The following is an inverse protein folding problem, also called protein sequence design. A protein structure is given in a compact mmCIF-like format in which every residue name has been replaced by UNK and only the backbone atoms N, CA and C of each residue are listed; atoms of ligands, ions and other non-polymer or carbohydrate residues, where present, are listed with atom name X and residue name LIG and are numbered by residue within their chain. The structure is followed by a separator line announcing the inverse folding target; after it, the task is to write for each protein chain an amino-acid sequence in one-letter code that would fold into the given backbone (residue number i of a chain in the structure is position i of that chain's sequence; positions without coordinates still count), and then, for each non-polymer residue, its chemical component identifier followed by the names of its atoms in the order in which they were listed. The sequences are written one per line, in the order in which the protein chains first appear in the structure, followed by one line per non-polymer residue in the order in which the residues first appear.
data_IF_959640441043
#
_entry.id   IF_959640441043
#
_cell.length_a   1.000
_cell.length_b   1.000
_cell.length_c   1.000
_cell.angle_alpha   90.00
_cell.angle_beta   90.00
_cell.angle_gamma   90.00
#
_symmetry.space_group_name_H-M   'P 1'
#
loop_
_entity.id
_entity.type
_entity.pdbx_description
1 polymer ?
#
# COMPACT_ATOMS: atom_id res chain seq x y z
N UNK A 1 -10.03 -3.90 -16.63
CA UNK A 1 -9.26 -2.34 -17.49
C UNK A 1 -8.45 -2.82 -17.91
N UNK A 2 -7.52 -2.15 -18.99
CA UNK A 2 -6.38 -2.56 -19.51
C UNK A 2 -5.01 -1.38 -18.50
N UNK A 3 -4.13 -2.25 -17.87
CA UNK A 3 -3.47 -1.77 -17.03
C UNK A 3 -2.52 -0.26 -17.35
N UNK A 4 -2.37 -0.58 -18.90
CA UNK A 4 -1.81 0.19 -19.93
C UNK A 4 -2.14 1.87 -19.78
N UNK A 5 -3.39 1.83 -19.28
CA UNK A 5 -3.68 3.70 -19.46
C UNK A 5 -5.22 3.94 -18.06
N UNK A 6 -3.91 3.61 -16.87
CA UNK A 6 -4.87 4.03 -15.81
C UNK A 6 -5.85 5.13 -15.61
N UNK A 7 -6.75 5.55 -15.66
CA UNK A 7 -7.81 6.39 -15.41
C UNK A 7 -8.14 7.22 -16.85
N UNK A 8 -7.33 6.81 -18.22
CA UNK A 8 -7.76 7.82 -19.07
C UNK A 8 -9.14 6.89 -19.59
N UNK A 9 -9.30 7.32 -20.35
CA UNK A 9 -10.95 7.00 -21.27
C UNK A 9 -11.07 8.13 -22.33
N UNK A 10 -11.94 8.05 -23.61
CA UNK A 10 -13.15 8.56 -24.59
C UNK A 10 -11.62 9.43 -25.72
N UNK A 11 -11.48 10.68 -25.64
CA UNK A 11 -10.58 11.25 -26.53
C UNK A 11 -9.41 11.63 -26.11
N UNK A 12 -8.92 11.49 -24.94
CA UNK A 12 -7.69 11.37 -24.36
C UNK A 12 -6.82 9.87 -24.55
N UNK A 13 -7.91 9.05 -23.92
CA UNK A 13 -7.00 7.80 -24.22
C UNK A 13 -7.02 7.67 -25.80
N UNK A 14 -7.90 7.78 -26.70
CA UNK A 14 -7.85 7.56 -28.38
C UNK A 14 -6.74 8.01 -28.70
N UNK A 15 -6.25 9.58 -28.27
CA UNK A 15 -5.07 10.47 -28.90
C UNK A 15 -3.76 9.71 -28.54
N UNK A 16 -3.60 9.23 -27.05
CA UNK A 16 -2.36 8.50 -26.58
C UNK A 16 -1.92 7.10 -27.20
N UNK A 17 -3.27 6.46 -27.58
CA UNK A 17 -3.12 5.26 -28.15
C UNK A 17 -2.62 5.95 -29.28
N UNK A 18 -3.32 6.79 -30.21
CA UNK A 18 -2.48 6.99 -31.53
C UNK A 18 -1.23 7.56 -32.02
N UNK A 19 -0.42 8.21 -30.54
CA UNK A 19 0.84 8.46 -30.81
C UNK A 19 1.57 7.57 -30.31
N UNK A 20 1.20 6.11 -29.71
CA UNK A 20 2.20 5.13 -29.41
C UNK A 20 2.41 5.41 -27.44
N UNK A 21 1.92 6.25 -27.09
CA UNK A 21 2.33 6.54 -25.76
C UNK A 21 1.30 5.68 -24.69
N UNK A 22 2.79 5.33 -23.77
CA UNK A 22 2.47 4.76 -22.53
C UNK A 22 2.59 5.41 -21.86
N UNK A 23 1.54 5.45 -20.19
CA UNK A 23 2.11 5.76 -18.91
C UNK A 23 3.47 5.60 -18.55
N UNK A 24 4.24 6.31 -18.09
CA UNK A 24 5.88 6.31 -18.09
C UNK A 24 6.66 6.81 -19.01
N UNK A 25 5.89 6.86 -20.25
CA UNK A 25 6.13 8.14 -21.39
C UNK A 25 6.83 9.15 -21.26
N UNK A 26 7.82 10.17 -22.18
CA UNK A 26 8.04 11.25 -22.21
C UNK A 26 6.83 11.77 -23.35
N UNK A 27 5.95 12.44 -22.62
CA UNK A 27 5.23 12.91 -23.96
C UNK A 27 5.81 14.77 -23.61
N UNK A 28 5.31 15.42 -25.02
CA UNK A 28 5.32 16.74 -25.29
C UNK A 28 3.72 17.05 -25.78
N UNK A 29 3.32 18.39 -25.02
CA UNK A 29 2.16 19.24 -24.81
C UNK A 29 2.60 20.42 -25.33
N UNK A 30 1.94 20.75 -26.68
CA UNK A 30 2.02 22.03 -27.33
C UNK A 30 0.42 22.75 -27.45
N UNK A 31 0.17 23.78 -27.16
CA UNK A 31 -1.31 24.10 -26.92
C UNK A 31 -1.13 25.72 -26.46
N UNK A 32 -1.50 26.97 -27.74
CA UNK A 32 -2.00 28.07 -27.51
C UNK A 32 -0.46 28.41 -27.47
N UNK A 33 0.43 28.22 -28.11
CA UNK A 33 1.62 28.27 -28.19
C UNK A 33 2.99 28.05 -27.28
N UNK A 34 2.29 27.27 -25.73
CA UNK A 34 2.83 27.39 -25.13
C UNK A 34 3.04 25.57 -24.77
N UNK A 35 4.25 25.29 -24.63
CA UNK A 35 4.48 23.59 -24.37
C UNK A 35 5.13 23.11 -23.45
N UNK A 36 4.76 22.03 -22.78
CA UNK A 36 5.02 21.53 -21.74
C UNK A 36 5.49 20.01 -21.79
N UNK A 37 6.28 19.69 -21.34
CA UNK A 37 7.07 18.45 -21.88
C UNK A 37 7.30 17.35 -20.19
N UNK A 38 7.23 16.59 -20.55
CA UNK A 38 6.56 15.83 -18.90
C UNK A 38 6.54 14.37 -18.68
N UNK A 39 6.57 13.40 -17.88
CA UNK A 39 6.28 12.24 -17.73
C UNK A 39 4.80 11.83 -18.14
N UNK A 40 4.48 11.18 -18.94
CA UNK A 40 2.69 11.01 -18.71
C UNK A 40 2.51 10.06 -17.62
N UNK A 41 1.57 10.76 -16.60
CA UNK A 41 1.57 9.40 -15.97
C UNK A 41 -0.37 9.44 -15.33
N UNK A 42 -0.32 8.37 -14.77
CA UNK A 42 -2.04 8.20 -14.68
C UNK A 42 -2.89 9.21 -14.31
N UNK A 43 -4.16 9.54 -14.18
CA UNK A 43 -4.70 10.08 -13.92
C UNK A 43 -6.63 9.31 -13.18
N UNK A 44 -6.88 10.68 -12.69
CA UNK A 44 -8.68 9.66 -11.86
C UNK A 44 -9.08 8.70 -12.82
N UNK A 45 -9.85 8.19 -12.35
CA UNK A 45 -11.06 7.32 -13.18
C UNK A 45 -12.34 8.42 -13.18
N UNK A 46 -12.57 8.97 -12.17
CA UNK A 46 -13.50 9.65 -11.77
C UNK A 46 -13.08 11.21 -12.57
N UNK A 47 -12.38 11.26 -13.26
CA UNK A 47 -11.35 12.29 -14.49
C UNK A 47 -12.65 12.61 -15.97
N UNK A 48 -12.60 14.00 -16.41
CA UNK A 48 -12.72 13.69 -17.69
C UNK A 48 -12.40 12.60 -18.81
N UNK A 49 -12.95 12.81 -20.01
CA UNK A 49 -11.97 12.35 -20.91
C UNK A 49 -11.32 13.04 -22.09
N UNK A 50 -11.16 14.42 -21.38
CA UNK A 50 -10.35 15.65 -22.20
C UNK A 50 -9.26 16.71 -21.83
N UNK A 51 -8.46 15.66 -20.64
CA UNK A 51 -7.08 15.54 -20.02
C UNK A 51 -5.94 14.88 -20.45
N UNK A 52 -4.96 15.22 -20.41
CA UNK A 52 -3.70 14.54 -20.23
C UNK A 52 -2.84 15.37 -18.92
N UNK A 53 -2.55 14.27 -18.28
CA UNK A 53 -1.57 14.44 -17.17
C UNK A 53 0.07 14.22 -16.81
N UNK A 54 0.61 15.04 -17.30
CA UNK A 54 2.05 14.79 -17.15
C UNK A 54 2.77 15.12 -15.56
N UNK A 55 3.69 15.12 -15.74
CA UNK A 55 4.64 15.35 -14.43
C UNK A 55 5.64 15.97 -15.02
N UNK A 56 6.37 17.42 -14.77
CA UNK A 56 7.03 18.08 -15.57
C UNK A 56 8.93 17.64 -14.56
N UNK A 57 9.43 18.13 -15.03
CA UNK A 57 10.66 17.96 -14.82
C UNK A 57 11.36 18.72 -13.46
N UNK A 58 10.13 19.60 -13.04
CA UNK A 58 10.16 19.94 -11.77
C UNK A 58 9.44 19.72 -10.49
N UNK A 59 9.26 18.38 -10.77
CA UNK A 59 7.87 17.64 -10.05
C UNK A 59 6.98 17.67 -9.99
N UNK A 60 6.18 18.78 -10.79
CA UNK A 60 5.19 19.17 -10.33
C UNK A 60 3.90 18.21 -11.26
N UNK A 61 2.42 17.80 -11.40
CA UNK A 61 1.56 17.53 -11.85
C UNK A 61 1.05 18.34 -12.36
N UNK A 62 0.84 18.41 -13.98
CA UNK A 62 0.05 19.52 -14.78
C UNK A 62 -0.92 18.82 -15.24
N UNK A 63 -2.39 18.88 -15.38
CA UNK A 63 -3.22 18.35 -16.46
C UNK A 63 -3.43 19.63 -17.62
N UNK A 64 -3.64 19.05 -18.69
CA UNK A 64 -3.56 19.81 -20.02
C UNK A 64 -4.64 19.47 -20.77
N UNK A 65 -5.72 20.29 -21.03
CA UNK A 65 -7.18 20.23 -21.32
C UNK A 65 -6.53 19.87 -22.89
N UNK A 66 -7.28 19.29 -23.67
CA UNK A 66 -7.36 18.60 -25.24
C UNK A 66 -8.48 19.69 -25.87
N UNK A 67 -7.57 20.54 -26.52
CA UNK A 67 -8.36 21.48 -27.77
C UNK A 67 -8.19 20.67 -29.23
N UNK A 68 -9.01 21.07 -30.11
CA UNK A 68 -8.57 20.66 -31.19
C UNK A 68 -7.26 21.50 -31.63
N UNK A 69 -6.62 22.33 -31.05
CA UNK A 69 -5.41 22.82 -31.81
C UNK A 69 -4.26 22.34 -30.76
N UNK A 70 -4.43 21.43 -29.34
CA UNK A 70 -3.47 20.87 -28.78
C UNK A 70 -3.05 19.92 -29.65
N UNK A 71 -1.38 19.37 -29.75
CA UNK A 71 -0.59 18.70 -30.18
C UNK A 71 0.12 17.99 -29.33
N UNK A 72 -0.22 16.69 -29.02
CA UNK A 72 0.77 15.91 -28.33
C UNK A 72 1.33 14.61 -29.24
N UNK A 73 2.32 15.00 -28.52
CA UNK A 73 3.73 13.85 -29.50
C UNK A 73 4.40 12.54 -28.33
N UNK A 74 4.93 11.46 -28.41
CA UNK A 74 5.51 10.73 -27.62
C UNK A 74 7.46 11.40 -28.30
N UNK A 75 8.19 11.86 -27.20
CA UNK A 75 9.21 12.45 -27.14
C UNK A 75 10.39 11.14 -26.65
N UNK A 76 10.03 10.49 -26.02
CA UNK A 76 10.96 9.40 -25.45
C UNK A 76 10.52 8.43 -24.18
N UNK A 77 10.87 7.02 -24.28
CA UNK A 77 10.53 5.73 -23.42
C UNK A 77 10.82 6.34 -21.96
N UNK A 78 9.42 5.83 -21.43
CA UNK A 78 9.76 6.20 -19.66
C UNK A 78 10.69 4.83 -19.33
N UNK A 79 11.84 5.51 -19.15
CA UNK A 79 12.30 4.09 -17.75
C UNK A 79 11.40 3.49 -16.32
N UNK A 80 10.94 2.52 -16.72
CA UNK A 80 10.11 1.78 -15.71
C UNK A 80 10.94 1.44 -14.17
N UNK A 81 10.84 1.96 -13.34
CA UNK A 81 11.44 1.98 -11.94
C UNK A 81 11.50 0.75 -11.47
N UNK A 82 13.00 -0.09 -11.48
CA UNK A 82 12.89 -1.49 -11.09
C UNK A 82 13.05 -0.89 -9.53
N UNK A 83 12.44 -1.15 -8.93
CA UNK A 83 12.93 -0.73 -7.52
C UNK A 83 13.31 -2.43 -6.91
N UNK A 84 14.54 -1.91 -6.39
CA UNK A 84 15.26 -3.20 -5.72
C UNK A 84 14.99 -3.21 -4.31
N UNK A 85 13.95 -4.25 -3.50
CA UNK A 85 14.12 -4.04 -2.00
C UNK A 85 15.41 -3.97 -1.51
N UNK A 86 15.56 -3.37 -0.56
CA UNK A 86 16.47 -3.28 0.26
C UNK A 86 17.16 -4.88 1.06
N UNK A 87 18.11 -5.43 1.12
CA UNK A 87 18.72 -6.88 1.72
C UNK A 87 17.62 -6.71 2.80
N UNK A 88 17.54 -8.06 3.33
CA UNK A 88 16.96 -8.26 4.39
C UNK A 88 18.00 -7.54 5.63
N UNK A 89 17.22 -6.81 6.65
CA UNK A 89 18.54 -6.79 7.73
C UNK A 89 19.00 -7.95 8.20
N UNK A 90 19.85 -7.78 8.94
CA UNK A 90 20.62 -9.10 9.63
C UNK A 90 19.59 -9.48 11.07
N UNK A 91 19.38 -10.23 11.06
CA UNK A 91 18.55 -10.44 12.00
C UNK A 91 19.05 -11.53 13.29
N UNK A 92 18.49 -10.79 14.28
CA UNK A 92 19.51 -10.90 15.78
C UNK A 92 19.08 -12.09 16.09
N UNK A 93 19.96 -13.26 16.31
CA UNK A 93 19.79 -14.00 17.36
C UNK A 93 18.74 -14.45 18.25
N UNK A 94 17.88 -15.41 19.15
CA UNK A 94 16.84 -15.41 19.87
C UNK A 94 15.82 -14.12 19.74
N UNK A 95 15.67 -13.61 18.86
CA UNK A 95 14.58 -12.61 18.64
C UNK A 95 12.99 -13.30 18.41
N UNK A 96 12.01 -13.27 19.26
CA UNK A 96 10.71 -13.92 18.80
C UNK A 96 10.42 -13.64 17.34
N UNK A 97 9.88 -14.57 17.01
CA UNK A 97 8.69 -14.46 15.49
C UNK A 97 7.70 -13.87 15.15
N UNK A 98 7.27 -13.19 14.66
CA UNK A 98 5.78 -12.13 14.82
C UNK A 98 4.96 -12.29 13.36
N UNK A 99 4.02 -13.02 13.28
CA UNK A 99 4.04 -12.95 11.90
C UNK A 99 2.76 -11.30 11.93
N UNK A 100 2.90 -10.81 10.39
CA UNK A 100 2.12 -9.34 10.66
C UNK A 100 1.45 -9.84 9.07
N UNK A 101 -0.05 -10.35 10.03
CA UNK A 101 -1.11 -10.52 8.81
C UNK A 101 -1.67 -9.03 7.92
N UNK A 102 -1.52 -8.72 6.67
CA UNK A 102 -2.22 -7.59 6.20
C UNK A 102 -3.63 -7.54 5.35
N UNK A 103 -4.88 -7.23 6.08
CA UNK A 103 -6.02 -7.25 5.33
C UNK A 103 -6.12 -5.97 4.31
N UNK A 104 -5.20 -5.35 4.40
CA UNK A 104 -5.26 -3.98 3.70
C UNK A 104 -5.16 -2.79 4.29
N UNK A 105 -5.76 -1.33 3.92
CA UNK A 105 -5.35 -0.42 4.97
C UNK A 105 -3.91 0.14 4.52
N UNK A 106 -4.08 1.44 4.45
CA UNK A 106 -2.55 2.29 4.46
C UNK A 106 -1.21 2.19 5.78
N UNK A 107 -1.47 1.16 6.73
CA UNK A 107 -0.70 0.87 7.67
C UNK A 107 0.67 0.55 7.10
N UNK A 108 0.33 -0.54 5.83
CA UNK A 108 1.46 -1.55 5.38
C UNK A 108 1.45 -0.73 3.54
N UNK A 109 1.44 0.70 3.22
CA UNK A 109 1.61 1.09 1.98
C UNK A 109 3.09 1.84 1.74
N UNK A 110 3.41 2.40 1.03
CA UNK A 110 4.45 2.58 0.18
C UNK A 110 4.38 3.93 -0.99
N UNK A 111 4.48 4.76 -1.30
CA UNK A 111 4.28 5.78 -2.31
C UNK A 111 5.78 5.21 -3.21
N UNK A 112 5.36 5.48 -4.41
CA UNK A 112 6.72 5.11 -5.62
C UNK A 112 6.48 7.19 -5.69
N UNK A 113 7.57 7.57 -5.34
CA UNK A 113 7.28 9.52 -5.88
C UNK A 113 7.88 9.58 -7.18
N UNK A 114 8.39 8.51 -7.97
CA UNK A 114 8.04 8.94 -9.52
C UNK A 114 6.70 8.57 -9.98
N UNK A 115 6.20 8.06 -9.80
CA UNK A 115 4.76 7.55 -10.51
C UNK A 115 3.57 8.34 -9.73
N UNK A 116 3.99 8.68 -8.49
CA UNK A 116 2.62 9.34 -7.24
C UNK A 116 1.87 7.86 -7.06
N UNK A 117 1.78 6.69 -6.88
CA UNK A 117 1.24 5.72 -6.84
C UNK A 117 1.51 5.10 -5.22
N UNK A 118 0.72 4.69 -4.57
CA UNK A 118 1.14 4.10 -3.57
C UNK A 118 0.41 2.24 -3.78
N UNK A 119 1.43 1.71 -3.02
CA UNK A 119 1.75 0.35 -3.17
C UNK A 119 1.26 -0.42 -1.82
N UNK A 120 0.55 -1.61 -1.66
CA UNK A 120 1.06 -2.58 -0.64
C UNK A 120 2.42 -2.61 -0.24
N UNK A 121 2.71 -2.66 0.76
CA UNK A 121 3.84 -3.33 1.51
C UNK A 121 3.98 -4.62 1.49
N UNK A 122 4.22 -5.41 0.65
CA UNK A 122 4.20 -6.84 0.02
C UNK A 122 4.33 -7.75 0.55
N UNK A 123 5.75 -7.65 1.98
CA UNK A 123 7.49 -8.48 2.41
C UNK A 123 7.49 -8.13 3.46
N UNK A 124 8.43 -8.78 4.58
CA UNK A 124 8.82 -8.49 5.17
C UNK A 124 10.06 -7.42 5.48
N UNK A 125 10.65 -7.57 4.38
CA UNK A 125 11.75 -6.91 3.84
C UNK A 125 11.33 -5.45 3.52
N UNK A 126 9.95 -5.00 2.50
CA UNK A 126 9.37 -4.21 2.53
C UNK A 126 8.61 -3.40 4.19
N UNK A 127 8.44 -3.70 4.68
CA UNK A 127 8.05 -3.99 6.31
C UNK A 127 9.88 -3.09 7.16
N UNK A 128 10.42 -4.03 6.76
CA UNK A 128 11.81 -3.52 7.43
C UNK A 128 12.88 -2.07 6.83
N UNK A 129 12.36 -1.94 5.49
CA UNK A 129 12.57 -0.65 4.60
C UNK A 129 12.16 0.54 5.20
N UNK A 130 10.50 0.14 6.11
CA UNK A 130 10.06 1.42 6.10
C UNK A 130 9.85 1.61 7.30
N UNK A 131 9.99 0.76 8.29
CA UNK A 131 9.80 0.53 9.56
C UNK A 131 11.36 -0.13 10.08
N UNK A 132 12.69 0.25 10.00
CA UNK A 132 13.95 -0.67 10.43
C UNK A 132 13.66 -1.04 11.73
N UNK A 133 13.35 -0.30 12.55
CA UNK A 133 13.09 -0.61 14.27
C UNK A 133 12.51 -2.28 14.29
N UNK A 134 11.84 -2.48 13.75
CA UNK A 134 11.35 -3.82 14.36
C UNK A 134 12.21 -4.57 13.77
N UNK A 135 13.56 -5.17 12.92
CA UNK A 135 14.77 -5.53 13.01
C UNK A 135 15.18 -5.65 14.13
N UNK A 136 15.27 -4.57 14.96
CA UNK A 136 15.66 -4.95 16.26
C UNK A 136 15.09 -5.71 17.76
N UNK A 137 13.09 -5.66 17.17
CA UNK A 137 12.35 -6.28 18.10
C UNK A 137 11.73 -7.46 17.79
N UNK A 138 11.81 -8.31 16.43
CA UNK A 138 11.04 -9.28 16.11
C UNK A 138 11.70 -10.14 14.78
N UNK A 139 11.25 -11.15 14.74
CA UNK A 139 11.87 -11.86 13.23
C UNK A 139 10.11 -11.95 12.58
N UNK A 140 9.28 -11.07 11.98
CA UNK A 140 9.07 -10.85 10.89
C UNK A 140 8.65 -11.52 10.08
N UNK A 141 7.37 -12.46 9.90
CA UNK A 141 6.48 -13.26 8.92
C UNK A 141 5.65 -12.47 8.50
N UNK A 142 5.85 -11.88 7.38
CA UNK A 142 4.61 -11.21 6.80
C UNK A 142 3.85 -12.06 5.86
N UNK A 143 2.20 -11.71 5.59
CA UNK A 143 1.62 -11.96 4.93
C UNK A 143 0.68 -11.12 3.92
N UNK A 144 0.16 -10.59 3.11
CA UNK A 144 -0.72 -10.67 2.21
C UNK A 144 -1.91 -11.60 2.28
N UNK A 145 -3.10 -11.36 3.05
CA UNK A 145 -4.31 -11.91 3.13
C UNK A 145 -5.45 -11.43 2.21
N UNK A 146 -5.19 -10.11 2.34
CA UNK A 146 -6.17 -9.60 1.26
C UNK A 146 -5.49 -7.94 1.15
N UNK A 147 -6.35 -7.48 0.38
CA UNK A 147 -5.83 -5.77 -0.36
C UNK A 147 -7.46 -5.09 -0.43
N UNK A 148 -7.55 -4.64 0.45
CA UNK A 148 -8.99 -4.45 0.83
C UNK A 148 -9.52 -3.40 1.32
N UNK A 149 -10.21 -2.39 1.00
CA UNK A 149 -11.25 -1.19 1.96
C UNK A 149 -11.65 -1.56 3.24
N UNK A 150 -11.34 -1.11 3.97
CA UNK A 150 -11.83 -1.61 5.66
C UNK A 150 -13.91 -2.20 5.01
N UNK A 151 -14.15 -0.74 4.54
CA UNK A 151 -16.00 -0.95 4.60
C UNK A 151 -16.27 -2.07 3.26
N UNK A 152 -14.88 -2.55 2.89
CA UNK A 152 -15.61 -4.09 2.19
C UNK A 152 -15.31 -5.34 2.72
N UNK A 153 -14.67 -4.85 3.92
CA UNK A 153 -14.93 -6.10 4.72
C UNK A 153 -15.94 -7.08 4.99
N UNK A 154 -15.92 -8.30 4.98
CA UNK A 154 -17.43 -8.85 5.37
C UNK A 154 -17.20 -9.92 6.41
N UNK A 155 -18.19 -10.65 6.81
CA UNK A 155 -18.68 -11.53 7.81
C UNK A 155 -17.52 -12.93 7.42
N UNK A 156 -17.20 -13.24 5.90
CA UNK A 156 -16.43 -14.12 5.45
C UNK A 156 -14.88 -14.11 5.36
N UNK A 157 -14.26 -12.53 5.03
CA UNK A 157 -13.40 -12.15 5.33
C UNK A 157 -13.05 -12.33 7.01
N UNK A 158 -13.64 -12.05 7.91
CA UNK A 158 -13.46 -12.59 8.94
C UNK A 158 -13.00 -13.90 9.57
N UNK A 159 -13.84 -14.93 9.22
CA UNK A 159 -13.36 -15.96 9.24
C UNK A 159 -12.47 -16.68 8.72
N UNK A 160 -11.98 -16.15 7.09
CA UNK A 160 -10.87 -16.20 6.83
C UNK A 160 -9.61 -16.09 7.63
N UNK A 161 -9.54 -14.96 8.30
CA UNK A 161 -8.40 -13.90 8.94
C UNK A 161 -8.29 -14.79 10.41
N UNK A 162 -9.51 -15.05 10.95
CA UNK A 162 -9.35 -16.35 12.01
C UNK A 162 -8.37 -17.11 11.92
N UNK A 163 -9.20 -18.02 10.51
CA UNK A 163 -8.56 -19.04 10.25
C UNK A 163 -6.67 -19.00 9.89
N UNK A 164 -6.28 -17.91 9.24
CA UNK A 164 -5.20 -17.76 9.44
C UNK A 164 -4.06 -17.39 10.28
N UNK A 165 -4.96 -16.10 11.10
CA UNK A 165 -4.06 -16.28 12.70
C UNK A 165 -3.79 -17.63 12.99
N UNK A 166 -4.84 -18.52 13.37
CA UNK A 166 -4.90 -19.67 13.99
C UNK A 166 -4.17 -20.65 13.37
N UNK A 167 -3.61 -20.44 12.04
CA UNK A 167 -2.33 -21.12 11.52
C UNK A 167 -1.29 -20.52 11.73
N UNK A 168 -1.04 -19.59 12.04
CA UNK A 168 -0.03 -18.91 11.99
C UNK A 168 0.70 -19.23 13.70
N UNK A 169 -0.38 -19.55 14.59
CA UNK A 169 -0.33 -19.80 15.72
C UNK A 169 0.44 -20.96 15.96
N UNK A 170 -0.15 -21.65 15.34
CA UNK A 170 0.19 -23.31 15.18
C UNK A 170 1.41 -23.72 14.35
N UNK A 171 2.51 -22.32 13.60
CA UNK A 171 3.77 -22.86 13.41
C UNK A 171 4.52 -22.12 14.32
N UNK A 172 3.66 -21.64 15.77
CA UNK A 172 4.92 -21.23 16.71
C UNK A 172 5.17 -19.99 16.71
N UNK A 173 4.65 -19.13 16.32
CA UNK A 173 4.64 -17.31 16.36
C UNK A 173 4.60 -17.22 17.94
N UNK A 174 5.15 -16.09 18.07
CA UNK A 174 4.95 -15.36 19.95
C UNK A 174 4.04 -15.05 19.98
N UNK A 175 3.12 -14.27 18.55
CA UNK A 175 2.18 -13.32 18.17
C UNK A 175 1.57 -13.11 16.93
N UNK A 176 0.30 -12.05 16.46
CA UNK A 176 0.07 -11.87 15.78
C UNK A 176 -0.55 -10.51 15.32
N UNK A 177 -0.18 -9.92 14.49
CA UNK A 177 -0.43 -8.64 14.21
C UNK A 177 -1.30 -8.64 12.94
N UNK A 178 -2.44 -8.39 12.90
CA UNK A 178 -3.38 -7.93 11.83
C UNK A 178 -3.36 -7.21 11.77
N UNK A 179 -2.31 -6.10 10.89
CA UNK A 179 -2.81 -4.65 9.70
C UNK A 179 -3.89 -4.23 9.22
N UNK A 180 -4.64 -3.63 9.43
CA UNK A 180 -6.09 -3.17 8.96
C UNK A 180 -6.20 -1.93 8.49
N UNK A 181 -7.64 -1.97 8.15
CA UNK A 181 -8.49 -0.26 7.72
C UNK A 181 -9.25 0.38 8.84
N UNK A 182 -9.20 1.42 9.40
CA UNK A 182 -9.36 2.45 10.43
C UNK A 182 -10.52 2.07 10.44
N UNK A 183 -11.62 2.16 9.44
CA UNK A 183 -13.18 2.60 9.48
C UNK A 183 -13.93 1.25 9.81
N UNK A 184 -13.49 0.14 9.99
CA UNK A 184 -14.37 -1.20 10.69
C UNK A 184 -13.14 -2.37 10.68
N UNK A 185 -12.06 -1.52 11.37
CA UNK A 185 -11.26 -2.04 12.69
C UNK A 185 -12.20 -2.71 13.82
N UNK A 186 -12.89 -1.86 14.61
CA UNK A 186 -13.52 -2.12 16.00
C UNK A 186 -14.48 -3.56 15.21
N UNK A 187 -15.05 -3.30 14.26
CA UNK A 187 -16.24 -4.17 14.10
C UNK A 187 -15.66 -6.00 13.69
N UNK A 188 -14.22 -5.58 12.81
CA UNK A 188 -13.14 -7.02 12.82
C UNK A 188 -12.62 -7.49 14.02
N UNK A 189 -11.91 -6.67 15.24
CA UNK A 189 -11.55 -6.96 16.70
C UNK A 189 -12.24 -7.88 17.26
N UNK A 190 -13.83 -6.99 16.95
CA UNK A 190 -14.75 -7.77 17.82
C UNK A 190 -15.50 -8.74 17.28
N UNK A 191 -15.54 -9.24 16.31
CA UNK A 191 -15.53 -10.64 15.25
C UNK A 191 -14.59 -11.75 15.65
N UNK A 192 -13.15 -11.25 15.48
CA UNK A 192 -12.26 -12.07 15.93
C UNK A 192 -11.90 -12.36 17.20
N UNK A 193 -12.55 -11.26 17.66
CA UNK A 193 -12.42 -11.87 20.07
C UNK A 193 -13.67 -12.62 20.34
N UNK A 194 -14.48 -12.78 19.17
CA UNK A 194 -15.59 -14.70 19.76
C UNK A 194 -15.24 -15.50 18.35
N UNK A 195 -14.26 -15.39 17.70
CA UNK A 195 -14.16 -16.44 16.88
C UNK A 195 -12.64 -17.48 17.46
N UNK A 196 -11.75 -16.56 18.12
CA UNK A 196 -10.59 -16.85 18.59
C UNK A 196 -10.52 -16.93 20.02
N UNK A 197 -10.85 -18.03 20.21
CA UNK A 197 -11.20 -18.49 22.21
C UNK A 197 -9.83 -19.22 22.62
N UNK A 198 -9.11 -18.67 23.70
CA UNK A 198 -7.91 -19.35 24.59
C UNK A 198 -6.76 -19.40 23.44
N UNK A 199 -6.14 -18.39 23.52
CA UNK A 199 -5.32 -18.04 22.57
C UNK A 199 -3.93 -17.81 23.19
N UNK A 200 -3.01 -18.58 22.98
CA UNK A 200 -1.62 -19.13 23.66
C UNK A 200 -1.03 -17.86 23.34
N UNK A 201 -1.04 -17.04 22.35
CA UNK A 201 -0.30 -16.05 22.48
C UNK A 201 -1.25 -15.12 21.61
N UNK A 202 -0.57 -13.57 22.01
CA UNK A 202 -1.56 -12.49 22.16
C UNK A 202 -1.61 -11.98 20.52
N UNK A 203 -2.86 -11.25 20.13
CA UNK A 203 -3.24 -11.23 18.84
C UNK A 203 -3.83 -9.53 18.63
N UNK A 204 -2.91 -8.78 17.92
CA UNK A 204 -2.94 -7.44 17.86
C UNK A 204 -3.92 -6.93 16.64
N UNK A 205 -4.93 -5.68 17.05
CA UNK A 205 -4.99 -5.23 15.73
C UNK A 205 -4.68 -3.96 15.70
N UNK A 206 -4.00 -3.96 14.44
CA UNK A 206 -3.52 -2.20 14.41
C UNK A 206 -3.68 -1.61 12.65
N UNK A 207 -3.86 -0.45 12.80
CA UNK A 207 -4.17 0.32 11.68
C UNK A 207 -3.56 2.02 12.13
N UNK A 208 -3.55 2.27 10.67
CA UNK A 208 -2.90 4.09 10.65
C UNK A 208 -3.80 4.67 10.40
N UNK A 209 -4.20 6.29 10.87
CA UNK A 209 -5.30 7.26 10.35
C UNK A 209 -4.58 7.87 9.78
N UNK A 210 -3.30 8.36 8.80
CA UNK A 210 -2.12 8.93 8.39
C UNK A 210 -1.84 7.58 7.29
N UNK A 211 -1.50 8.25 6.32
CA UNK A 211 -1.04 7.26 5.55
C UNK A 211 0.36 7.20 5.46
N UNK A 212 0.98 6.05 5.15
CA UNK A 212 2.43 5.63 5.47
C UNK A 212 3.54 6.43 4.61
N UNK A 213 2.86 6.65 3.53
CA UNK A 213 3.97 7.70 2.87
C UNK A 213 4.42 8.89 3.16
N UNK A 214 3.33 9.54 4.40
CA UNK A 214 3.63 10.58 5.20
C UNK A 214 4.64 10.61 6.22
N UNK A 215 5.42 11.96 6.21
CA UNK A 215 6.30 11.81 7.47
C UNK A 215 5.92 11.93 8.93
N UNK A 216 4.54 12.19 8.41
CA UNK A 216 3.82 12.61 9.82
C UNK A 216 2.88 11.30 10.44
N UNK A 217 3.20 10.50 9.35
CA UNK A 217 2.73 9.01 9.71
C UNK A 217 2.35 8.64 10.85
N UNK A 218 1.09 8.12 11.64
CA UNK A 218 1.18 6.90 12.95
C UNK A 218 1.65 5.70 12.38
N UNK A 219 1.70 5.14 10.96
CA UNK A 219 1.77 4.05 11.17
C UNK A 219 3.15 3.17 11.68
N UNK A 220 4.49 3.86 11.94
CA UNK A 220 5.65 2.75 12.01
C UNK A 220 5.48 2.98 13.71
N UNK A 221 4.59 3.93 14.43
CA UNK A 221 4.93 3.68 16.06
C UNK A 221 3.66 2.61 16.06
N UNK A 222 2.55 2.58 15.53
CA UNK A 222 1.57 1.69 16.08
C UNK A 222 2.18 0.32 15.46
N UNK A 223 2.43 0.23 14.47
CA UNK A 223 3.28 -0.92 14.27
C UNK A 223 4.33 -1.55 15.18
N UNK A 224 5.69 -0.65 15.81
CA UNK A 224 6.27 -1.08 16.70
C UNK A 224 5.58 -1.21 17.92
N UNK A 225 4.60 -0.80 18.06
CA UNK A 225 3.83 -1.25 19.30
C UNK A 225 3.18 -1.81 19.59
N UNK A 226 2.36 -2.47 18.75
CA UNK A 226 1.85 -3.75 17.98
C UNK A 226 2.66 -4.88 18.04
N UNK A 227 4.25 -4.64 17.51
CA UNK A 227 4.88 -6.08 17.76
C UNK A 227 5.36 -6.22 18.84
N UNK A 228 5.98 -4.94 20.09
CA UNK A 228 6.24 -5.17 21.16
C UNK A 228 4.83 -5.98 22.18
N UNK A 229 3.61 -5.50 21.93
CA UNK A 229 3.02 -5.82 22.43
C UNK A 229 2.54 -7.19 22.59
N UNK A 230 3.05 -8.15 21.37
CA UNK A 230 2.87 -9.76 20.91
C UNK A 230 4.15 -10.14 21.60
N UNK A 231 5.53 -9.38 22.39
CA UNK A 231 6.41 -10.47 23.17
C UNK A 231 5.48 -10.21 24.76
N UNK A 232 4.82 -9.48 25.14
CA UNK A 232 4.43 -9.81 26.82
C UNK A 232 3.71 -10.86 27.29
N UNK A 233 4.18 -11.84 27.90
CA UNK A 233 3.27 -13.01 28.94
C UNK A 233 1.78 -12.54 28.78
N UNK A 234 0.84 -13.51 27.94
CA UNK A 234 -0.66 -13.08 28.03
C UNK A 234 -1.05 -14.60 28.58
N UNK A 235 -1.97 -14.28 29.50
CA UNK A 235 -3.26 -14.94 29.92
C UNK A 235 -4.63 -14.06 29.54
N UNK A 236 -5.39 -14.91 29.11
CA UNK A 236 -6.47 -14.24 28.72
C UNK A 236 -6.83 -14.19 27.16
N UNK A 237 -8.15 -14.14 26.82
CA UNK A 237 -8.75 -13.95 25.58
C UNK A 237 -9.40 -12.40 25.23
N UNK A 238 -7.93 -11.81 25.10
CA UNK A 238 -8.12 -10.20 24.15
C UNK A 238 -7.23 -9.94 23.03
N UNK A 239 -7.93 -9.96 22.04
CA UNK A 239 -7.65 -8.84 20.82
C UNK A 239 -7.24 -7.43 21.41
N UNK A 240 -6.48 -6.86 21.36
CA UNK A 240 -6.18 -5.40 21.62
C UNK A 240 -5.69 -4.26 20.32
N UNK A 241 -6.69 -2.95 20.60
CA UNK A 241 -6.10 -2.28 19.84
C UNK A 241 -4.76 -1.30 20.03
N UNK A 242 -3.63 -1.42 19.30
CA UNK A 242 -2.92 -0.19 19.51
C UNK A 242 -2.98 0.96 18.63
#
# INVERSE_FOLDING_TARGET
MSEEFLGYKGKALQILKGIGAEIGDVIRITKDGETYEGILIPRSEYGDDKHVVIKLKSGYNVGVSITPTTQIEKVGAGVKPTFIPPPLPEQKPGLPRVAIISTGGTIASRVDYRTGAVRPALSASDLYSVVPELSEIAIIDAKILFSLYSENITPKHWSETAKNVAKHIKKGVAGVVVAHGTDTLGYTAAALSFALQDLPVPVIMVASQRSADRPSSDAATNLIGAVKGCQRSFRGSSCRHA
#
